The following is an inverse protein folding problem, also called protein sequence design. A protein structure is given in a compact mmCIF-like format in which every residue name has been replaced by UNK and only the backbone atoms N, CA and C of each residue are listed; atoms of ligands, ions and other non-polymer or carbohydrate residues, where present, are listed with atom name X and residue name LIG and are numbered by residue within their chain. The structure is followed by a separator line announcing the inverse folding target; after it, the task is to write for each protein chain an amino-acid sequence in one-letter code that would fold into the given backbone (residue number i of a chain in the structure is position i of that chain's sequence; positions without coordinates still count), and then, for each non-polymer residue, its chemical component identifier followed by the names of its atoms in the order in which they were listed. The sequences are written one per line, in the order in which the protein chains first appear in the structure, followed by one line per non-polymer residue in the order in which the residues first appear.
data_IF_769955439104
#
_entry.id   IF_769955439104
#
_cell.length_a   1.000
_cell.length_b   1.000
_cell.length_c   1.000
_cell.angle_alpha   90.00
_cell.angle_beta   90.00
_cell.angle_gamma   90.00
#
_symmetry.space_group_name_H-M   'P 1'
#
loop_
_entity.id
_entity.type
_entity.pdbx_description
1 polymer ?
#
# COMPACT_ATOMS: atom_id res chain seq x y z
N UNK A 1 73.03 -34.99 17.02
CA UNK A 1 72.70 -33.76 17.12
C UNK A 1 72.23 -33.05 15.68
N UNK A 2 70.91 -32.54 16.04
CA UNK A 2 70.30 -31.36 16.19
C UNK A 2 70.39 -30.36 15.30
N UNK A 3 70.02 -29.78 13.99
CA UNK A 3 68.44 -29.34 14.04
C UNK A 3 68.36 -29.12 12.57
N UNK A 4 67.73 -29.10 11.99
CA UNK A 4 65.74 -28.54 12.27
C UNK A 4 65.04 -28.36 10.97
N UNK A 5 63.96 -28.63 11.66
CA UNK A 5 62.60 -28.68 10.89
C UNK A 5 62.48 -26.73 10.37
N UNK A 6 62.61 -26.58 8.62
CA UNK A 6 61.70 -25.79 8.24
C UNK A 6 60.77 -25.78 7.49
N UNK A 7 59.52 -26.01 7.80
CA UNK A 7 58.16 -25.92 7.25
C UNK A 7 57.74 -24.74 6.32
N UNK A 8 57.57 -25.56 5.05
CA UNK A 8 57.07 -23.92 4.07
C UNK A 8 55.56 -23.87 4.47
N UNK A 9 54.90 -22.66 4.97
CA UNK A 9 54.05 -21.91 5.00
C UNK A 9 53.16 -21.44 3.53
N UNK A 10 52.38 -22.33 2.56
CA UNK A 10 52.27 -21.94 1.71
C UNK A 10 50.95 -20.94 2.16
N UNK A 11 51.05 -19.82 2.37
CA UNK A 11 50.22 -19.14 2.11
C UNK A 11 49.23 -18.63 1.38
N UNK A 12 48.14 -19.48 1.04
CA UNK A 12 47.38 -19.19 -0.22
C UNK A 12 46.41 -17.82 0.22
N UNK A 13 46.99 -16.76 -0.17
CA UNK A 13 45.67 -15.62 0.66
C UNK A 13 44.76 -16.01 -1.05
N UNK A 14 43.62 -16.20 -0.59
CA UNK A 14 42.96 -16.28 -1.76
C UNK A 14 42.33 -14.81 -1.87
N UNK A 15 41.97 -14.03 -2.89
CA UNK A 15 41.89 -12.43 -2.82
C UNK A 15 40.47 -12.99 -3.06
N UNK A 16 39.64 -13.57 -2.57
CA UNK A 16 38.06 -13.35 -2.66
C UNK A 16 37.85 -11.75 -3.78
N UNK A 17 37.74 -11.95 -4.84
CA UNK A 17 37.16 -10.96 -5.72
C UNK A 17 35.25 -10.63 -5.42
N UNK A 18 35.25 -9.51 -4.08
CA UNK A 18 34.07 -8.99 -4.14
C UNK A 18 33.98 -8.10 -5.36
N UNK A 19 32.80 -8.69 -6.26
CA UNK A 19 31.68 -8.20 -7.00
C UNK A 19 30.80 -7.03 -6.52
N UNK A 20 31.83 -5.56 -6.31
CA UNK A 20 31.10 -4.92 -5.77
C UNK A 20 29.65 -4.21 -7.01
N UNK A 21 28.53 -4.60 -6.34
CA UNK A 21 27.72 -3.98 -7.46
C UNK A 21 27.35 -3.11 -7.19
N UNK A 22 28.23 -2.50 -8.29
CA UNK A 22 27.39 -0.60 -8.55
C UNK A 22 26.13 -0.04 -8.32
N UNK A 23 25.81 0.68 -7.49
CA UNK A 23 24.10 1.34 -7.88
C UNK A 23 24.63 2.34 -8.13
N UNK A 24 23.25 2.16 -9.49
CA UNK A 24 23.44 3.14 -10.30
C UNK A 24 22.10 4.32 -9.90
N UNK A 25 22.22 5.87 -10.11
CA UNK A 25 21.31 6.52 -9.52
C UNK A 25 21.01 7.70 -10.22
N UNK A 26 20.03 8.13 -10.26
CA UNK A 26 19.47 9.38 -11.43
C UNK A 26 18.50 10.48 -11.02
N UNK A 27 18.72 11.78 -10.40
CA UNK A 27 17.74 12.91 -9.99
C UNK A 27 17.13 12.94 -11.17
N UNK A 28 15.80 13.42 -10.54
CA UNK A 28 14.90 14.09 -12.21
C UNK A 28 14.05 15.26 -10.76
N UNK A 29 14.45 16.82 -11.24
CA UNK A 29 13.70 18.30 -10.73
C UNK A 29 12.70 18.35 -11.48
N UNK A 30 11.53 18.07 -10.76
CA UNK A 30 10.16 18.18 -11.09
C UNK A 30 9.04 19.50 -10.86
N UNK A 31 8.36 19.39 -11.14
CA UNK A 31 7.39 20.57 -10.80
C UNK A 31 6.57 19.82 -9.70
N UNK A 32 6.14 20.69 -8.20
CA UNK A 32 5.18 20.45 -7.35
C UNK A 32 4.14 19.73 -7.86
N UNK A 33 3.92 18.15 -7.27
CA UNK A 33 2.60 17.62 -7.45
C UNK A 33 1.70 17.29 -6.28
N UNK A 34 0.96 16.97 -6.28
CA UNK A 34 0.05 15.96 -5.13
C UNK A 34 -0.63 15.48 -5.39
N UNK A 35 -0.62 15.01 -6.69
CA UNK A 35 -1.25 13.60 -7.39
C UNK A 35 0.01 12.82 -7.93
N UNK A 36 0.36 11.48 -8.04
CA UNK A 36 1.12 10.41 -8.17
C UNK A 36 0.16 8.66 -9.16
N UNK A 37 0.66 9.16 -9.98
CA UNK A 37 0.02 8.02 -11.23
C UNK A 37 1.23 7.17 -11.24
N UNK A 38 1.20 5.39 -11.13
CA UNK A 38 2.07 4.89 -11.18
C UNK A 38 1.70 3.59 -11.99
N UNK A 39 2.00 3.45 -13.33
CA UNK A 39 2.11 2.53 -14.01
C UNK A 39 3.27 2.05 -14.74
N UNK A 40 3.89 1.13 -13.93
CA UNK A 40 4.98 -0.01 -14.18
C UNK A 40 4.92 -0.93 -13.36
N UNK A 41 6.71 -1.44 -12.82
CA UNK A 41 7.11 -2.29 -12.28
C UNK A 41 8.37 -1.11 -10.93
N UNK A 42 7.65 -1.07 -10.07
CA UNK A 42 7.98 0.37 -9.06
C UNK A 42 8.30 -0.13 -8.07
N UNK A 43 9.50 -0.10 -7.14
CA UNK A 43 9.58 -0.22 -5.34
C UNK A 43 9.61 1.79 -5.47
N UNK A 44 8.76 2.07 -4.84
CA UNK A 44 8.33 3.48 -4.64
C UNK A 44 8.11 4.07 -3.12
N UNK A 45 9.24 4.56 -2.88
CA UNK A 45 8.92 5.43 -1.51
C UNK A 45 8.56 6.96 -1.75
N UNK A 46 7.73 7.46 -0.56
CA UNK A 46 7.58 8.50 -0.65
C UNK A 46 7.78 9.02 0.74
N UNK A 47 8.71 10.46 0.31
CA UNK A 47 9.18 11.76 1.45
C UNK A 47 9.12 12.76 1.59
N UNK A 48 8.18 13.31 2.57
CA UNK A 48 8.06 14.61 2.43
C UNK A 48 8.99 15.88 2.00
N UNK A 49 8.65 16.48 1.83
CA UNK A 49 9.99 17.63 1.41
C UNK A 49 9.10 18.74 0.34
N UNK A 50 9.99 20.07 1.06
CA UNK A 50 9.32 21.66 0.21
C UNK A 50 9.80 21.83 -1.39
N UNK A 51 10.94 20.31 -1.80
CA UNK A 51 11.11 20.45 -3.71
C UNK A 51 10.44 19.09 -3.77
N UNK A 52 10.08 19.54 -4.86
CA UNK A 52 9.53 18.77 -5.44
C UNK A 52 10.88 17.63 -6.38
N UNK A 53 11.22 16.37 -6.39
CA UNK A 53 11.74 15.10 -6.88
C UNK A 53 11.84 14.05 -7.47
N UNK A 54 11.91 13.79 -8.15
CA UNK A 54 12.58 11.95 -7.98
C UNK A 54 13.36 11.75 -8.34
N UNK A 55 14.23 10.17 -7.48
CA UNK A 55 15.46 9.79 -7.38
C UNK A 55 14.70 8.53 -7.87
N UNK A 56 15.40 8.32 -8.91
CA UNK A 56 15.96 6.46 -9.33
C UNK A 56 16.60 5.91 -8.91
N UNK A 57 16.77 4.51 -8.77
CA UNK A 57 18.08 3.84 -8.35
C UNK A 57 17.72 2.88 -8.58
N UNK A 58 19.21 1.53 -8.79
CA UNK A 58 18.83 0.18 -9.50
C UNK A 58 20.30 -0.19 -9.61
N UNK A 59 20.86 -1.53 -9.02
CA UNK A 59 21.62 -1.86 -8.90
C UNK A 59 21.94 -3.37 -10.67
N UNK A 60 20.80 -3.08 -11.30
CA UNK A 60 21.05 -3.44 -12.49
C UNK A 60 21.00 -2.65 -13.91
N UNK A 61 20.15 -2.09 -13.77
CA UNK A 61 20.32 -0.81 -15.06
C UNK A 61 21.68 -0.50 -15.27
N UNK A 62 21.60 -0.18 -16.31
CA UNK A 62 22.65 0.67 -16.63
C UNK A 62 22.28 2.21 -16.86
N UNK A 63 21.39 2.60 -17.20
CA UNK A 63 20.72 3.63 -17.38
C UNK A 63 19.30 3.73 -16.93
N UNK A 64 18.46 5.50 -17.32
CA UNK A 64 16.95 4.98 -16.66
C UNK A 64 15.99 5.60 -18.05
N UNK A 65 16.26 6.08 -19.42
CA UNK A 65 15.94 6.56 -20.11
C UNK A 65 14.62 5.65 -20.51
N UNK A 66 14.21 4.63 -20.76
CA UNK A 66 13.01 4.09 -20.70
C UNK A 66 12.18 4.13 -19.70
N UNK A 67 12.78 5.07 -18.13
CA UNK A 67 11.54 5.42 -17.20
C UNK A 67 10.96 6.42 -17.98
N UNK A 68 9.46 6.54 -18.19
CA UNK A 68 9.01 8.18 -18.06
C UNK A 68 9.08 8.42 -16.85
N UNK A 69 9.05 9.84 -16.71
CA UNK A 69 8.51 10.63 -15.32
C UNK A 69 7.95 11.93 -15.86
N UNK A 70 7.16 12.12 -15.78
CA UNK A 70 6.75 13.38 -16.10
C UNK A 70 5.53 13.84 -15.32
N UNK A 71 5.74 15.11 -14.72
CA UNK A 71 4.67 16.10 -13.85
C UNK A 71 4.20 17.27 -14.53
N UNK A 72 2.79 17.39 -14.81
CA UNK A 72 2.17 18.06 -14.97
C UNK A 72 0.87 18.38 -14.69
N UNK A 73 0.20 19.75 -14.59
CA UNK A 73 -0.70 19.82 -13.76
C UNK A 73 -0.93 19.42 -12.45
N UNK A 74 0.07 19.48 -11.77
CA UNK A 74 0.15 18.45 -11.03
C UNK A 74 -0.13 17.39 -10.04
N UNK A 75 0.23 16.65 -11.36
CA UNK A 75 0.16 14.89 -11.61
C UNK A 75 1.67 14.61 -12.08
N UNK A 76 2.36 13.64 -11.05
CA UNK A 76 3.56 12.88 -11.54
C UNK A 76 2.70 11.66 -11.88
N UNK A 77 3.38 11.16 -12.99
CA UNK A 77 3.32 10.39 -13.83
C UNK A 77 4.30 9.90 -14.35
N UNK A 78 4.97 8.17 -13.75
CA UNK A 78 5.79 7.17 -14.11
C UNK A 78 5.23 5.89 -14.63
N UNK A 79 5.78 5.90 -15.37
CA UNK A 79 5.95 4.70 -16.39
C UNK A 79 7.24 4.42 -17.32
N UNK A 80 6.53 3.18 -18.17
CA UNK A 80 7.73 2.72 -19.16
C UNK A 80 7.45 2.88 -20.40
N UNK A 81 8.43 4.22 -21.15
CA UNK A 81 8.24 4.73 -22.76
C UNK A 81 7.82 3.52 -23.73
N UNK A 82 8.36 2.36 -23.61
CA UNK A 82 8.12 1.56 -24.57
C UNK A 82 7.58 0.47 -23.84
N UNK A 83 6.67 -0.91 -24.67
CA UNK A 83 5.76 -1.65 -24.10
C UNK A 83 6.29 -2.61 -22.93
N UNK A 84 6.10 -2.73 -21.98
CA UNK A 84 6.32 -3.69 -20.53
C UNK A 84 7.60 -4.59 -21.32
N UNK A 85 8.56 -4.81 -20.76
CA UNK A 85 9.49 -5.94 -22.02
C UNK A 85 8.82 -6.98 -21.27
N UNK A 86 8.35 -7.65 -21.95
CA UNK A 86 7.75 -9.10 -22.04
C UNK A 86 8.29 -10.17 -21.12
N UNK A 87 7.74 -10.49 -19.89
CA UNK A 87 8.15 -11.02 -18.53
C UNK A 87 8.22 -12.18 -18.93
N UNK A 88 8.89 -12.82 -19.85
CA UNK A 88 9.48 -14.55 -20.19
C UNK A 88 9.50 -14.60 -18.29
N UNK A 89 9.00 -15.84 -17.71
CA UNK A 89 9.48 -16.49 -16.84
C UNK A 89 10.78 -16.71 -15.80
N UNK A 90 11.56 -16.06 -17.23
CA UNK A 90 13.25 -16.51 -16.99
C UNK A 90 13.72 -14.57 -16.28
N UNK A 91 12.93 -13.80 -16.66
CA UNK A 91 13.33 -12.35 -16.28
C UNK A 91 13.10 -11.54 -15.21
N UNK A 92 12.09 -12.45 -14.42
CA UNK A 92 11.64 -12.06 -12.75
C UNK A 92 12.78 -11.02 -12.18
N UNK A 93 13.98 -11.08 -12.51
CA UNK A 93 15.11 -10.36 -12.28
C UNK A 93 14.86 -9.20 -12.37
N UNK A 94 14.10 -8.27 -12.75
CA UNK A 94 13.89 -6.66 -13.33
C UNK A 94 13.42 -6.10 -12.15
N UNK A 95 13.11 -6.46 -10.94
CA UNK A 95 12.18 -5.76 -9.21
C UNK A 95 13.02 -5.00 -9.13
N UNK A 96 13.78 -4.31 -9.81
CA UNK A 96 15.29 -3.94 -8.66
C UNK A 96 15.21 -2.27 -9.19
N UNK A 97 13.82 -1.44 -9.07
CA UNK A 97 13.94 -0.12 -9.52
C UNK A 97 13.05 0.71 -8.10
N UNK A 98 14.06 1.12 -7.65
CA UNK A 98 13.82 1.86 -6.20
C UNK A 98 13.70 3.46 -6.50
N UNK A 99 12.31 3.95 -6.20
CA UNK A 99 12.20 5.49 -6.65
C UNK A 99 11.80 5.75 -5.37
N UNK A 100 12.75 6.89 -4.99
CA UNK A 100 12.14 8.11 -4.29
C UNK A 100 11.73 9.07 -4.36
N UNK A 101 10.28 9.72 -4.15
CA UNK A 101 9.36 10.39 -4.77
C UNK A 101 9.56 11.47 -3.53
N UNK A 102 9.91 12.80 -3.86
CA UNK A 102 9.79 13.62 -2.75
C UNK A 102 8.70 15.13 -3.52
N UNK A 103 7.97 15.21 -2.07
CA UNK A 103 6.86 16.42 -2.46
C UNK A 103 6.54 16.95 -1.03
N UNK A 104 5.58 18.04 -0.94
CA UNK A 104 5.28 18.80 0.18
C UNK A 104 3.80 17.81 0.71
N UNK A 105 3.26 17.70 0.10
CA UNK A 105 2.19 16.57 0.13
C UNK A 105 1.37 15.63 -0.73
N UNK A 106 0.89 14.83 -0.77
CA UNK A 106 -0.10 14.04 -1.43
C UNK A 106 -1.32 13.70 -0.85
N UNK A 107 -2.06 14.04 -1.83
CA UNK A 107 -3.46 13.50 -2.12
C UNK A 107 -4.15 12.25 -3.00
N UNK A 108 -3.73 12.04 -3.79
CA UNK A 108 -3.98 10.88 -4.82
C UNK A 108 -2.63 9.91 -5.04
N UNK A 109 -3.17 8.87 -4.78
CA UNK A 109 -1.89 7.95 -5.20
C UNK A 109 -3.07 6.70 -6.36
N UNK A 110 -2.55 6.77 -7.27
CA UNK A 110 -3.13 5.67 -8.39
C UNK A 110 -2.01 4.83 -9.15
N UNK A 111 -2.05 3.40 -8.83
CA UNK A 111 -0.89 2.41 -9.14
C UNK A 111 -1.93 1.47 -10.03
N UNK A 112 -1.20 1.23 -11.54
CA UNK A 112 -1.66 0.49 -12.27
C UNK A 112 -0.94 -0.81 -12.46
N UNK A 113 0.13 -0.56 -12.39
CA UNK A 113 1.19 -1.86 -12.57
C UNK A 113 1.52 -2.91 -11.25
N UNK A 114 2.70 -3.37 -11.56
CA UNK A 114 3.26 -4.08 -9.93
C UNK A 114 3.99 -3.19 -9.51
N UNK A 115 3.60 -2.44 -8.03
CA UNK A 115 3.90 -1.39 -7.20
C UNK A 115 4.15 -1.49 -5.95
N UNK A 116 4.95 -1.65 -5.73
CA UNK A 116 5.64 -1.47 -3.99
C UNK A 116 5.15 -0.05 -3.79
N UNK A 117 4.26 0.84 -2.86
CA UNK A 117 4.47 1.98 -2.22
C UNK A 117 4.51 1.99 -0.59
N UNK A 118 5.11 2.68 -0.16
CA UNK A 118 5.66 3.15 0.88
C UNK A 118 5.64 4.38 1.33
N UNK A 119 5.44 4.95 2.88
CA UNK A 119 5.66 6.18 3.35
C UNK A 119 5.32 6.12 4.61
N UNK A 120 6.36 6.94 5.70
CA UNK A 120 6.14 7.17 7.08
C UNK A 120 5.39 8.49 7.03
N UNK A 121 5.19 9.25 6.27
CA UNK A 121 4.90 10.23 6.24
C UNK A 121 2.85 10.49 5.89
N UNK A 122 2.67 11.17 6.65
CA UNK A 122 0.47 11.24 6.26
C UNK A 122 0.39 11.65 4.48
N UNK A 123 -0.91 10.69 4.34
CA UNK A 123 -1.13 11.45 3.07
C UNK A 123 -2.27 12.16 3.43
N UNK A 124 -2.33 13.61 2.66
CA UNK A 124 -3.42 14.71 3.25
C UNK A 124 -3.44 15.54 2.32
N UNK A 125 -4.79 16.15 2.19
CA UNK A 125 -5.82 16.51 1.47
C UNK A 125 -7.47 16.94 1.67
N UNK A 126 -8.22 17.52 0.93
CA UNK A 126 -9.31 17.85 1.57
C UNK A 126 -9.72 16.75 0.74
N UNK A 127 -9.39 15.51 -0.06
CA UNK A 127 -9.96 14.54 -0.45
C UNK A 127 -9.06 13.24 -0.71
N UNK A 128 -8.39 12.14 -0.06
CA UNK A 128 -7.30 11.71 0.17
C UNK A 128 -7.36 10.38 -0.94
N UNK A 129 -7.09 10.33 -1.73
CA UNK A 129 -7.56 9.22 -3.16
C UNK A 129 -6.41 8.40 -2.92
N UNK A 130 -6.89 6.97 -2.82
CA UNK A 130 -6.24 5.19 -3.38
C UNK A 130 -6.74 5.19 -4.45
N UNK A 131 -6.26 4.75 -5.13
CA UNK A 131 -7.18 3.80 -6.39
C UNK A 131 -5.76 2.88 -7.10
N UNK A 132 -6.33 1.36 -6.91
CA UNK A 132 -5.53 0.29 -7.08
C UNK A 132 -6.07 -0.70 -7.88
N UNK A 133 -5.22 -0.34 -9.54
CA UNK A 133 -5.74 -1.32 -10.33
C UNK A 133 -4.80 -2.17 -11.37
N UNK A 134 -4.13 -3.40 -10.04
CA UNK A 134 -2.93 -3.92 -10.76
C UNK A 134 -2.19 -4.86 -9.75
N UNK A 135 -1.59 -5.48 -9.33
CA UNK A 135 -0.41 -6.28 -8.19
C UNK A 135 0.15 -5.21 -7.21
N UNK A 136 -0.28 -4.94 -5.76
CA UNK A 136 0.09 -3.90 -5.20
C UNK A 136 0.43 -3.73 -3.74
N UNK A 137 1.45 -3.65 -3.31
CA UNK A 137 1.97 -3.89 -1.71
C UNK A 137 1.82 -2.43 -1.24
N UNK A 138 1.01 -1.91 -0.18
CA UNK A 138 1.11 -0.66 0.45
C UNK A 138 0.55 -0.17 1.53
N UNK A 139 2.15 0.84 2.30
CA UNK A 139 2.23 1.03 3.09
C UNK A 139 1.69 2.30 3.64
N UNK A 140 1.01 2.74 4.15
CA UNK A 140 1.20 4.71 4.45
C UNK A 140 1.00 4.42 5.68
N UNK A 141 1.67 5.43 6.87
CA UNK A 141 1.81 5.44 8.29
C UNK A 141 0.21 6.11 8.27
N UNK A 142 -0.09 7.89 7.80
CA UNK A 142 -1.57 8.10 8.42
C UNK A 142 -2.13 8.41 7.26
N UNK A 143 -3.57 8.63 7.43
CA UNK A 143 -4.34 9.34 5.75
C UNK A 143 -5.13 11.05 6.98
N UNK A 144 -4.80 11.89 6.95
CA UNK A 144 -5.50 13.37 7.56
C UNK A 144 -6.42 14.24 6.02
N UNK A 145 -7.38 14.27 6.89
CA UNK A 145 -7.49 15.24 5.74
C UNK A 145 -9.34 15.48 6.19
N UNK A 146 -10.42 15.45 5.12
CA UNK A 146 -11.90 15.76 5.36
C UNK A 146 -12.52 13.90 4.62
N UNK A 147 -11.89 14.18 3.88
CA UNK A 147 -12.54 12.20 3.48
C UNK A 147 -11.10 11.40 2.79
N UNK A 148 -11.38 10.33 2.99
CA UNK A 148 -10.62 8.59 2.81
C UNK A 148 -11.43 8.34 1.64
N UNK A 149 -11.15 8.12 0.46
CA UNK A 149 -11.91 7.09 -0.93
C UNK A 149 -10.63 6.31 -1.27
N UNK A 150 -10.61 4.75 -0.77
CA UNK A 150 -9.97 3.68 -1.39
C UNK A 150 -10.92 3.28 -2.48
N UNK A 151 -10.61 2.66 -3.67
CA UNK A 151 -11.07 1.98 -4.48
C UNK A 151 -9.59 1.23 -5.04
N UNK A 152 -10.23 -0.22 -4.35
CA UNK A 152 -8.95 -1.54 -4.56
C UNK A 152 -10.12 -2.55 -5.53
N UNK A 153 -9.83 -2.37 -7.59
CA UNK A 153 -9.78 -3.49 -8.05
C UNK A 153 -8.71 -4.77 -8.60
N UNK A 154 -8.15 -4.48 -7.87
CA UNK A 154 -6.33 -5.06 -7.87
C UNK A 154 -6.09 -6.74 -7.18
N UNK A 155 -4.82 -7.07 -7.79
CA UNK A 155 -4.70 -7.47 -6.39
C UNK A 155 -3.78 -7.36 -4.91
N UNK A 156 -3.86 -7.14 -4.25
CA UNK A 156 -3.65 -5.54 -3.10
C UNK A 156 -2.97 -6.69 -2.27
N UNK A 157 -2.27 -5.96 -1.38
CA UNK A 157 -2.10 -6.20 0.14
C UNK A 157 -1.87 -4.43 0.30
N UNK A 158 -2.71 -3.56 0.95
CA UNK A 158 -2.64 -2.57 1.66
C UNK A 158 -2.51 -2.69 3.42
N UNK A 159 -1.64 -1.50 3.99
CA UNK A 159 -1.97 -1.34 5.24
C UNK A 159 -1.96 0.11 5.43
N UNK A 160 -2.55 0.85 6.28
CA UNK A 160 -2.90 2.12 6.83
C UNK A 160 -2.44 2.05 7.87
N UNK A 161 -2.12 2.64 8.86
CA UNK A 161 -1.56 3.12 10.20
C UNK A 161 -3.03 3.65 10.61
N UNK A 162 -3.04 4.93 10.87
CA UNK A 162 -3.95 5.64 11.26
C UNK A 162 -4.68 6.61 10.23
N UNK A 163 -6.16 6.57 10.32
CA UNK A 163 -7.02 7.40 9.33
C UNK A 163 -7.69 8.18 10.68
N UNK A 164 -7.77 9.68 10.57
CA UNK A 164 -8.45 10.63 10.54
C UNK A 164 -8.61 11.67 10.15
N UNK A 165 -9.90 11.11 9.57
CA UNK A 165 -10.74 12.32 8.58
C UNK A 165 -12.34 12.29 9.39
N UNK A 166 -13.34 13.13 8.18
CA UNK A 166 -14.55 13.05 8.50
C UNK A 166 -15.46 11.94 7.80
N UNK A 167 -15.07 11.70 6.54
CA UNK A 167 -15.35 10.46 5.97
C UNK A 167 -14.62 9.62 5.43
N UNK A 168 -14.91 8.29 5.61
CA UNK A 168 -14.19 6.93 5.20
C UNK A 168 -15.05 6.18 3.86
N UNK A 169 -14.66 5.75 2.82
CA UNK A 169 -15.17 5.39 1.58
C UNK A 169 -14.14 4.38 1.07
N UNK A 170 -14.19 2.83 1.84
CA UNK A 170 -13.31 1.69 1.32
C UNK A 170 -14.47 0.95 -0.02
N UNK A 171 -13.76 0.66 -0.75
CA UNK A 171 -14.36 -0.13 -1.92
C UNK A 171 -13.29 -1.18 -2.31
N UNK A 172 -13.72 -2.73 -2.01
CA UNK A 172 -12.62 -3.35 -2.23
C UNK A 172 -13.50 -4.40 -3.39
N UNK A 173 -13.09 -4.14 -4.70
CA UNK A 173 -13.83 -5.36 -6.06
C UNK A 173 -12.90 -6.67 -6.24
N UNK A 174 -11.34 -5.90 -6.06
CA UNK A 174 -10.51 -6.58 -6.42
C UNK A 174 -10.44 -8.16 -5.31
N UNK A 175 -9.14 -8.67 -5.31
CA UNK A 175 -8.51 -9.78 -4.38
C UNK A 175 -7.65 -9.02 -3.44
N UNK A 176 -7.71 -9.33 -2.01
CA UNK A 176 -6.73 -8.56 -1.66
C UNK A 176 -7.42 -8.66 0.14
N UNK A 177 -5.94 -8.02 0.55
CA UNK A 177 -6.20 -7.63 2.41
C UNK A 177 -5.65 -5.88 2.60
N UNK A 178 -6.85 -5.34 3.03
CA UNK A 178 -6.90 -3.94 3.57
C UNK A 178 -7.22 -4.20 5.00
N UNK A 179 -5.79 -3.38 5.83
CA UNK A 179 -5.73 -3.30 7.25
C UNK A 179 -5.27 -1.96 7.61
N UNK A 180 -6.18 -1.61 8.62
CA UNK A 180 -5.90 -0.23 9.02
C UNK A 180 -5.74 -0.28 10.82
N UNK A 181 -4.76 0.13 10.82
CA UNK A 181 -4.43 0.31 12.34
C UNK A 181 -5.79 0.88 13.54
N UNK A 182 -6.14 2.30 13.21
CA UNK A 182 -7.22 2.75 13.81
C UNK A 182 -7.57 3.64 12.47
N UNK A 183 -8.86 4.06 12.62
CA UNK A 183 -9.69 4.71 12.09
C UNK A 183 -10.86 5.29 13.26
N UNK A 184 -10.64 6.82 12.79
CA UNK A 184 -11.23 7.51 13.41
C UNK A 184 -12.02 9.06 12.59
N UNK A 185 -13.49 8.64 12.49
CA UNK A 185 -14.30 9.84 11.43
C UNK A 185 -15.61 10.08 11.98
N UNK A 186 -16.45 10.62 11.82
CA UNK A 186 -18.16 10.66 11.06
C UNK A 186 -18.31 9.63 10.38
N UNK A 187 -18.47 9.58 9.66
CA UNK A 187 -18.87 8.58 8.74
C UNK A 187 -18.04 7.44 7.95
N UNK A 188 -17.65 6.01 8.41
CA UNK A 188 -17.27 4.73 7.59
C UNK A 188 -18.24 4.04 7.04
N UNK A 189 -17.63 3.49 5.77
CA UNK A 189 -18.18 2.76 4.66
C UNK A 189 -17.17 1.64 4.32
N UNK A 190 -16.99 0.69 4.73
CA UNK A 190 -16.16 -0.34 4.16
C UNK A 190 -17.65 -1.31 3.08
N UNK A 191 -16.95 -1.13 2.15
CA UNK A 191 -17.49 -2.41 1.06
C UNK A 191 -16.69 -3.65 0.51
N UNK A 192 -16.79 -4.64 0.87
CA UNK A 192 -16.17 -5.61 0.07
C UNK A 192 -17.07 -6.41 -1.18
N UNK A 193 -17.04 -6.01 -2.08
CA UNK A 193 -17.56 -6.75 -3.42
C UNK A 193 -16.74 -8.26 -3.99
N UNK A 194 -15.52 -7.73 -3.84
CA UNK A 194 -14.59 -8.83 -4.33
C UNK A 194 -13.99 -9.75 -3.39
N UNK A 195 -12.76 -10.31 -3.30
CA UNK A 195 -12.39 -11.79 -2.62
C UNK A 195 -11.43 -11.24 -1.62
N UNK A 196 -11.61 -11.36 -0.40
CA UNK A 196 -10.87 -10.55 0.37
C UNK A 196 -10.80 -10.55 2.11
N UNK A 197 -9.85 -9.38 2.71
CA UNK A 197 -10.08 -9.27 3.88
C UNK A 197 -9.70 -8.02 4.27
N UNK A 198 -11.01 -7.08 4.74
CA UNK A 198 -10.89 -6.08 5.50
C UNK A 198 -9.95 -6.19 7.14
N UNK A 199 -9.89 -5.79 7.42
CA UNK A 199 -9.22 -5.82 9.12
C UNK A 199 -8.77 -4.06 8.89
N UNK A 200 -9.39 -3.47 10.49
CA UNK A 200 -10.13 -2.41 11.37
C UNK A 200 -9.41 -2.99 12.49
N UNK A 201 -8.16 -2.83 13.19
CA UNK A 201 -8.09 -2.65 14.74
C UNK A 201 -8.43 -2.03 16.22
N UNK A 202 -8.88 -0.52 15.19
CA UNK A 202 -9.88 0.05 16.38
C UNK A 202 -10.84 1.06 15.13
N UNK A 203 -11.75 1.01 15.53
CA UNK A 203 -12.86 1.83 14.65
C UNK A 203 -13.53 3.02 15.72
N UNK A 204 -13.22 4.52 15.53
CA UNK A 204 -14.57 5.08 16.23
C UNK A 204 -15.02 5.96 14.84
N UNK A 205 -16.28 6.00 15.28
CA UNK A 205 -17.47 6.49 13.95
C UNK A 205 -18.60 6.92 14.88
N UNK A 206 -19.19 8.23 13.90
CA UNK A 206 -20.46 8.27 14.56
C UNK A 206 -21.74 7.36 14.06
N UNK A 207 -21.22 7.06 12.54
CA UNK A 207 -22.20 6.05 11.46
C UNK A 207 -20.78 5.44 10.76
N UNK A 208 -21.27 4.07 11.36
CA UNK A 208 -20.27 2.91 10.22
C UNK A 208 -21.18 2.27 9.89
N UNK A 209 -20.82 1.58 8.69
CA UNK A 209 -21.34 0.87 7.69
C UNK A 209 -20.75 -0.10 7.05
N UNK A 210 -20.46 -1.59 7.08
CA UNK A 210 -19.91 -2.29 7.06
C UNK A 210 -20.44 -3.81 5.90
N UNK A 211 -20.30 -3.65 5.07
CA UNK A 211 -20.53 -4.55 4.19
C UNK A 211 -19.91 -5.71 2.60
N UNK A 212 -20.55 -7.00 3.26
CA UNK A 212 -19.61 -7.43 2.75
C UNK A 212 -20.29 -8.91 1.34
N UNK A 213 -20.22 -7.85 0.01
CA UNK A 213 -21.20 -9.00 -0.57
C UNK A 213 -20.15 -9.67 -1.59
N UNK A 214 -19.33 -9.85 -1.35
CA UNK A 214 -18.06 -10.85 -2.11
C UNK A 214 -17.97 -12.11 -1.33
N UNK A 215 -16.49 -12.52 -1.56
CA UNK A 215 -15.88 -13.63 -0.52
C UNK A 215 -14.84 -13.40 -0.12
N UNK A 216 -15.24 -13.52 1.22
CA UNK A 216 -14.36 -13.37 2.28
C UNK A 216 -14.95 -13.04 3.95
N UNK A 217 -13.74 -11.75 4.18
CA UNK A 217 -14.09 -11.18 5.69
C UNK A 217 -13.90 -10.05 6.12
N UNK A 218 -14.80 -9.69 6.98
CA UNK A 218 -14.36 -8.17 7.51
C UNK A 218 -14.51 -8.57 9.05
N UNK A 219 -12.96 -8.10 9.75
CA UNK A 219 -12.86 -8.11 11.03
C UNK A 219 -12.90 -6.46 11.92
N UNK A 220 -13.49 -6.25 12.12
CA UNK A 220 -13.73 -4.53 12.87
C UNK A 220 -13.86 -5.12 14.08
N UNK A 221 -12.59 -4.34 14.96
CA UNK A 221 -12.44 -4.48 16.33
C UNK A 221 -12.39 -3.25 17.08
N UNK A 222 -12.54 -3.07 18.09
CA UNK A 222 -12.29 -1.77 19.05
C UNK A 222 -13.25 -1.14 18.45
N UNK A 223 -14.65 -1.68 18.01
CA UNK A 223 -15.67 -0.96 17.70
C UNK A 223 -15.88 0.30 18.86
N UNK A 224 -16.24 1.82 18.66
CA UNK A 224 -16.89 2.60 19.31
C UNK A 224 -18.09 3.43 17.96
N UNK A 225 -19.19 3.31 18.06
CA UNK A 225 -20.17 3.81 17.21
C UNK A 225 -21.32 4.47 17.98
N UNK A 226 -21.92 5.53 17.10
CA UNK A 226 -23.54 5.94 17.57
C UNK A 226 -24.11 4.46 17.27
N UNK A 227 -23.69 4.53 15.40
CA UNK A 227 -24.63 3.87 14.92
C UNK A 227 -24.12 2.93 14.08
N UNK A 228 -23.88 1.33 13.93
CA UNK A 228 -23.53 0.54 13.40
C UNK A 228 -24.58 -0.41 12.60
N UNK A 229 -24.26 -0.46 11.17
CA UNK A 229 -24.48 -1.14 10.27
C UNK A 229 -23.74 -2.41 9.34
N UNK A 230 -24.43 -3.52 9.61
CA UNK A 230 -23.57 -4.73 9.52
C UNK A 230 -24.45 -5.39 8.28
N UNK A 231 -23.98 -5.78 7.43
CA UNK A 231 -24.89 -6.44 6.10
C UNK A 231 -23.92 -7.52 5.48
N UNK A 232 -23.94 -8.86 5.47
CA UNK A 232 -23.06 -10.06 4.60
C UNK A 232 -24.02 -10.85 3.94
N UNK A 233 -24.37 -10.39 2.75
CA UNK A 233 -25.15 -10.68 1.62
C UNK A 233 -24.60 -11.83 1.06
N UNK A 234 -22.89 -11.66 0.86
CA UNK A 234 -22.01 -12.40 0.07
C UNK A 234 -22.09 -13.73 1.25
N UNK A 235 -20.37 -14.08 1.13
CA UNK A 235 -20.18 -15.67 1.19
C UNK A 235 -18.84 -15.51 2.34
N UNK A 236 -18.85 -15.26 3.62
CA UNK A 236 -17.99 -15.58 4.68
C UNK A 236 -18.60 -14.70 5.93
N UNK A 237 -17.74 -14.10 6.28
CA UNK A 237 -18.29 -13.72 7.42
C UNK A 237 -17.37 -12.43 7.67
N UNK A 238 -18.56 -11.50 8.58
CA UNK A 238 -18.02 -9.93 8.94
C UNK A 238 -17.97 -10.33 10.63
N UNK A 239 -16.69 -10.33 11.38
CA UNK A 239 -16.75 -9.88 12.84
C UNK A 239 -16.87 -9.10 13.39
N UNK A 240 -17.70 -8.54 14.84
CA UNK A 240 -17.58 -7.01 14.80
C UNK A 240 -17.09 -7.27 16.64
N UNK A 241 -16.60 -6.75 16.55
CA UNK A 241 -16.03 -6.66 18.68
C UNK A 241 -15.65 -5.20 18.81
N UNK A 242 -16.90 -4.59 19.90
CA UNK A 242 -16.58 -3.36 20.73
C UNK A 242 -17.95 -2.73 21.47
N UNK A 243 -18.31 -1.94 21.01
CA UNK A 243 -19.42 -1.12 21.71
C UNK A 243 -20.23 -0.89 20.68
N UNK A 244 -21.52 -0.28 20.19
CA UNK A 244 -22.15 0.38 19.18
C UNK A 244 -23.68 1.26 20.19
N UNK A 245 -23.66 2.23 20.32
CA UNK A 245 -25.29 2.53 20.88
C UNK A 245 -26.76 1.75 19.88
N UNK A 246 -26.31 2.39 18.13
CA UNK A 246 -27.33 1.76 17.89
C UNK A 246 -26.81 0.52 16.70
N UNK A 247 -27.55 -0.57 16.46
CA UNK A 247 -26.87 -1.79 15.71
C UNK A 247 -27.80 -2.48 15.20
N UNK A 248 -27.70 -2.92 13.75
CA UNK A 248 -28.71 -3.18 12.91
C UNK A 248 -27.59 -4.75 11.59
N UNK A 249 -28.29 -5.54 11.78
CA UNK A 249 -27.48 -6.43 10.69
C UNK A 249 -28.47 -7.18 10.15
N UNK A 250 -27.70 -7.62 8.96
CA UNK A 250 -28.34 -8.45 7.83
C UNK A 250 -27.62 -9.64 7.20
N UNK A 251 -27.71 -10.66 7.55
CA UNK A 251 -27.12 -12.07 7.58
C UNK A 251 -27.92 -13.16 6.73
N UNK A 252 -26.85 -13.86 6.18
CA UNK A 252 -27.75 -15.30 5.49
C UNK A 252 -27.17 -16.72 5.87
N UNK A 253 -27.54 -17.90 5.53
CA UNK A 253 -26.97 -18.81 5.52
C UNK A 253 -25.34 -19.14 5.43
N UNK A 254 -24.96 -18.48 4.59
CA UNK A 254 -23.67 -18.73 3.92
C UNK A 254 -22.59 -17.36 4.07
N UNK A 255 -23.18 -16.47 4.60
CA UNK A 255 -22.29 -15.26 5.13
C UNK A 255 -23.09 -14.67 6.34
N UNK A 256 -22.05 -14.54 7.47
CA UNK A 256 -22.28 -14.96 8.91
C UNK A 256 -22.05 -13.39 9.37
N UNK A 257 -22.66 -13.00 10.22
CA UNK A 257 -22.09 -11.72 11.10
C UNK A 257 -22.12 -12.17 12.49
N UNK A 258 -20.96 -12.69 13.02
CA UNK A 258 -20.59 -12.30 14.81
C UNK A 258 -20.15 -11.55 15.27
N UNK A 259 -21.08 -11.17 16.25
CA UNK A 259 -21.39 -9.86 17.10
C UNK A 259 -21.09 -10.54 18.56
N UNK A 260 -20.68 -11.52 18.92
CA UNK A 260 -21.15 -11.82 20.33
C UNK A 260 -19.64 -11.01 21.57
N UNK A 261 -19.12 -10.21 20.85
CA UNK A 261 -18.60 -9.47 21.37
C UNK A 261 -18.71 -7.81 21.11
N UNK A 262 -19.82 -7.78 20.95
CA UNK A 262 -20.37 -6.33 20.75
C UNK A 262 -21.24 -6.00 21.58
N UNK A 263 -21.11 -5.02 22.56
CA UNK A 263 -21.95 -4.28 23.62
C UNK A 263 -22.67 -3.17 22.89
N UNK A 264 -23.97 -3.32 23.55
CA UNK A 264 -24.79 -2.28 22.82
C UNK A 264 -25.29 -1.61 24.54
#
# INVERSE_FOLDING_TARGET
MSCGLSAQTQDEVTEAKADSVVRKTETREVENFTQVEIDGLFNVRFVKGEKSKVELSSERMANFDDVKVVCKSGILVMEYQNNMPYVGVSNIKRMDLDVTITTPAIERLKCSGVVSFETEEALNGGNVRVSLNGVSNIRIAAVEGDELRMEDAGVSKVRIGSVAVKEVNVHLTGTGTTAFDSIAATDVNLDMSGAGTIVTNKLTATNASLTMSGVGNINAKGIKADKLAVNAPGVGSITVEGEATTYTKSDNIIGKVNDSKLKR
#
